data_IF_855333526785
#
_entry.id   IF_855333526785
#
_cell.length_a   1.000
_cell.length_b   1.000
_cell.length_c   1.000
_cell.angle_alpha   90.00
_cell.angle_beta   90.00
_cell.angle_gamma   90.00
#
_symmetry.space_group_name_H-M   'P 1'
#
loop_
_entity.id
_entity.type
_entity.pdbx_description
1 polymer ?
#
# COMPACT_ATOMS: atom_id res chain seq x y z
N UNK A 1 10.79 -1.14 17.83
CA UNK A 1 9.34 -0.40 18.04
C UNK A 1 8.95 -0.70 16.66
N UNK A 2 8.39 -1.80 16.53
CA UNK A 2 8.04 -2.93 15.53
C UNK A 2 6.33 -3.23 15.42
N UNK A 3 5.77 -2.02 16.33
CA UNK A 3 4.35 -2.09 16.06
C UNK A 3 3.89 -1.16 14.92
N UNK A 4 2.53 -2.08 14.05
CA UNK A 4 1.80 -1.70 13.04
C UNK A 4 1.61 0.01 13.06
N UNK A 5 1.10 0.41 14.02
CA UNK A 5 1.06 1.81 14.73
C UNK A 5 1.92 3.02 14.07
N UNK A 6 3.39 2.67 14.86
CA UNK A 6 4.44 3.44 14.31
C UNK A 6 4.68 3.09 13.02
N UNK A 7 5.02 2.43 12.42
CA UNK A 7 4.77 2.45 10.94
C UNK A 7 4.08 3.44 9.93
N UNK A 8 2.71 3.08 10.69
CA UNK A 8 1.78 3.93 9.80
C UNK A 8 1.62 5.11 10.19
N UNK A 9 1.67 6.12 11.47
CA UNK A 9 2.43 7.05 11.67
C UNK A 9 3.55 8.18 11.11
N UNK A 10 4.56 6.97 11.39
CA UNK A 10 6.13 7.49 10.17
C UNK A 10 5.66 7.68 8.44
N UNK A 11 4.93 6.78 8.16
CA UNK A 11 4.44 6.88 6.61
C UNK A 11 3.56 8.57 6.37
N UNK A 12 2.30 8.56 7.93
CA UNK A 12 1.50 9.60 7.55
C UNK A 12 2.21 10.77 7.87
N UNK A 13 3.59 11.10 8.51
CA UNK A 13 3.71 11.99 9.02
C UNK A 13 4.66 12.51 7.38
N UNK A 14 5.25 11.05 7.10
CA UNK A 14 6.41 11.47 6.01
C UNK A 14 5.78 11.68 4.32
N UNK A 15 4.49 11.61 4.32
CA UNK A 15 3.91 11.41 3.04
C UNK A 15 2.77 11.80 3.10
N UNK A 16 2.42 12.72 4.32
CA UNK A 16 1.35 13.41 4.89
C UNK A 16 0.19 12.40 4.33
N UNK A 17 -0.21 11.86 4.31
CA UNK A 17 -1.15 10.67 4.35
C UNK A 17 -2.05 10.54 5.61
N UNK A 18 -3.46 10.20 5.53
CA UNK A 18 -4.33 9.93 6.59
C UNK A 18 -4.31 8.29 6.21
N UNK A 19 -3.73 7.58 7.70
CA UNK A 19 -4.23 6.32 7.79
C UNK A 19 -5.43 5.98 8.65
N UNK A 20 -6.22 5.41 7.99
CA UNK A 20 -7.52 4.20 8.86
C UNK A 20 -7.50 3.41 9.35
N UNK A 21 -7.29 2.71 10.88
CA UNK A 21 -7.32 1.68 11.29
C UNK A 21 -8.67 0.87 10.37
N UNK A 22 -8.22 -0.36 10.03
CA UNK A 22 -8.89 -1.57 9.74
C UNK A 22 -8.89 -2.38 10.08
N UNK A 23 -9.88 -3.43 10.35
CA UNK A 23 -9.56 -5.06 10.31
C UNK A 23 -10.05 -5.67 9.89
N UNK A 24 -9.51 -7.01 9.54
CA UNK A 24 -9.69 -8.16 8.19
C UNK A 24 -9.21 -9.71 8.89
N UNK A 25 -10.12 -10.19 9.29
CA UNK A 25 -10.19 -11.37 9.51
C UNK A 25 -8.95 -12.21 8.22
N UNK A 26 -8.83 -11.41 7.07
CA UNK A 26 -8.31 -12.28 5.91
C UNK A 26 -7.05 -11.71 5.82
N UNK A 27 -6.16 -10.95 6.62
CA UNK A 27 -4.82 -9.81 6.73
C UNK A 27 -4.42 -9.91 7.50
N UNK A 28 -4.75 -10.92 8.63
CA UNK A 28 -4.39 -11.25 9.81
C UNK A 28 -4.46 -10.43 11.18
N UNK A 29 -5.65 -9.45 11.20
CA UNK A 29 -6.30 -8.66 11.86
C UNK A 29 -5.94 -7.27 11.72
N UNK A 30 -5.59 -6.32 12.51
CA UNK A 30 -5.83 -4.83 12.71
C UNK A 30 -4.66 -4.94 11.66
N UNK A 31 -4.92 -3.60 10.38
CA UNK A 31 -3.86 -2.72 9.80
C UNK A 31 -4.28 -1.55 9.76
N UNK A 32 -3.67 -0.53 8.98
CA UNK A 32 -4.09 0.42 8.71
C UNK A 32 -3.82 0.67 7.18
N UNK A 33 -4.79 1.69 6.53
CA UNK A 33 -5.07 1.76 4.84
C UNK A 33 -5.10 3.35 5.30
N UNK A 34 -3.80 4.12 4.23
CA UNK A 34 -3.82 5.17 3.40
C UNK A 34 -4.53 4.99 1.98
N UNK A 35 -5.65 6.05 1.52
CA UNK A 35 -6.76 6.26 0.55
C UNK A 35 -7.87 5.45 0.40
N UNK A 36 -8.09 5.68 -0.34
CA UNK A 36 -9.92 4.83 -0.60
C UNK A 36 -9.74 4.06 -2.02
N UNK A 37 -10.13 3.21 -1.91
CA UNK A 37 -10.44 2.16 -3.09
C UNK A 37 -11.43 1.92 -3.97
N UNK A 38 -11.93 2.93 -2.79
CA UNK A 38 -13.57 3.28 -3.58
C UNK A 38 -13.92 4.06 -4.69
N UNK A 39 -12.75 4.80 -4.45
CA UNK A 39 -12.58 6.22 -5.84
C UNK A 39 -11.64 5.92 -6.31
N UNK A 40 -12.28 6.04 -7.52
CA UNK A 40 -11.04 5.58 -8.90
C UNK A 40 -10.47 7.56 -8.64
N UNK A 41 -10.74 8.06 -8.18
CA UNK A 41 -10.06 9.77 -8.63
C UNK A 41 -8.59 9.29 -7.16
N UNK A 42 -8.46 8.28 -5.99
CA UNK A 42 -7.47 8.30 -5.18
C UNK A 42 -6.60 7.91 -5.74
N UNK A 43 -5.34 8.45 -5.68
CA UNK A 43 -4.15 7.98 -6.46
C UNK A 43 -3.45 7.21 -5.62
N UNK A 44 -3.70 7.26 -3.85
CA UNK A 44 -2.85 6.19 -2.74
C UNK A 44 -3.64 5.90 -2.25
N UNK A 45 -3.28 4.00 -2.14
CA UNK A 45 -3.75 3.11 -1.59
C UNK A 45 -2.52 2.39 -1.20
N UNK A 46 -2.25 2.59 0.21
CA UNK A 46 -1.09 1.98 0.92
C UNK A 46 -1.52 1.35 1.85
N UNK A 47 -1.09 0.17 2.31
CA UNK A 47 -1.65 -0.66 3.18
C UNK A 47 -0.27 -1.07 4.30
N UNK A 48 -0.68 -0.82 5.94
CA UNK A 48 0.47 -1.05 6.98
C UNK A 48 0.10 -2.26 7.71
N UNK A 49 0.68 -3.48 7.33
CA UNK A 49 0.10 -5.06 8.36
C UNK A 49 0.88 -5.96 8.81
N UNK A 50 0.43 -6.38 10.45
CA UNK A 50 1.33 -7.48 10.78
C UNK A 50 1.66 -8.55 9.69
N UNK A 51 3.22 -8.95 10.03
CA UNK A 51 3.78 -10.18 8.98
C UNK A 51 3.63 -11.22 9.73
N UNK A 52 1.94 -11.47 10.34
CA UNK A 52 2.14 -13.04 11.25
C UNK A 52 0.76 -13.39 10.30
N UNK A 53 0.21 -14.44 10.00
CA UNK A 53 -1.18 -15.30 10.09
C UNK A 53 -0.87 -16.47 10.19
N UNK A 54 -2.14 -16.65 11.52
CA UNK A 54 -2.47 -18.01 12.18
C UNK A 54 -0.77 -18.27 12.71
N UNK A 55 0.08 -17.63 13.80
CA UNK A 55 0.81 -17.66 13.87
C UNK A 55 2.32 -18.02 12.95
N UNK A 56 1.98 -18.13 11.86
CA UNK A 56 2.76 -18.01 10.27
C UNK A 56 3.52 -16.30 10.17
N UNK A 57 4.56 -16.46 9.28
CA UNK A 57 4.42 -15.22 8.81
C UNK A 57 3.60 -15.76 7.24
N UNK A 58 2.67 -14.39 7.00
CA UNK A 58 1.49 -13.77 6.50
C UNK A 58 2.77 -13.81 4.26
N UNK A 59 4.11 -13.65 4.50
CA UNK A 59 5.05 -13.47 3.57
C UNK A 59 5.99 -14.36 4.10
N UNK A 60 6.25 -15.65 3.76
CA UNK A 60 7.68 -16.48 4.42
C UNK A 60 9.05 -15.53 3.68
N UNK A 61 8.94 -15.31 2.62
CA UNK A 61 9.74 -14.46 2.24
C UNK A 61 10.51 -13.37 2.84
N UNK A 62 9.48 -12.85 3.91
CA UNK A 62 9.90 -11.45 4.39
C UNK A 62 9.61 -11.91 5.77
N UNK A 63 10.20 -12.81 6.15
CA UNK A 63 9.54 -13.77 7.78
C UNK A 63 10.54 -12.87 8.23
N UNK A 64 11.52 -12.19 7.77
CA UNK A 64 12.60 -11.22 9.08
C UNK A 64 11.96 -10.01 9.63
N UNK A 65 10.75 -9.61 8.82
CA UNK A 65 10.33 -8.08 8.89
C UNK A 65 8.78 -8.44 9.83
N UNK A 66 8.53 -8.05 10.91
CA UNK A 66 7.53 -8.17 11.01
C UNK A 66 6.24 -7.41 10.85
N UNK A 67 6.47 -6.29 10.30
CA UNK A 67 5.42 -5.28 9.58
C UNK A 67 5.87 -5.32 8.34
N UNK A 68 4.79 -5.38 7.24
CA UNK A 68 4.51 -5.16 6.02
C UNK A 68 3.98 -4.25 5.82
N UNK A 69 4.52 -3.10 4.59
CA UNK A 69 3.77 -2.01 3.66
C UNK A 69 3.76 -2.84 2.46
N UNK A 70 2.79 -2.28 1.94
CA UNK A 70 2.14 -2.63 0.26
C UNK A 70 1.12 -1.43 -0.17
N UNK A 71 1.62 -1.47 -0.96
CA UNK A 71 1.36 -0.03 -1.98
C UNK A 71 0.83 -0.28 -3.47
N UNK A 72 -0.66 -0.26 -3.68
CA UNK A 72 -1.41 -0.68 -5.00
C UNK A 72 -1.55 0.43 -5.48
N UNK A 73 -1.04 1.68 -5.01
CA UNK A 73 -1.31 2.39 -5.96
C UNK A 73 -0.51 3.90 -4.76
N UNK A 74 0.19 4.40 -6.13
CA UNK A 74 0.85 5.97 -5.73
C UNK A 74 1.22 6.87 -6.77
N UNK A 75 1.21 8.03 -6.56
CA UNK A 75 1.53 8.94 -7.23
C UNK A 75 2.97 9.57 -7.24
N UNK A 76 3.33 9.02 -5.75
CA UNK A 76 4.67 9.68 -5.08
C UNK A 76 5.64 8.57 -4.49
N UNK A 77 5.66 8.22 -5.49
CA UNK A 77 6.74 6.67 -5.77
C UNK A 77 8.07 7.03 -5.06
N UNK A 78 8.81 8.70 -5.56
CA UNK A 78 9.99 8.81 -5.03
C UNK A 78 10.09 9.34 -3.93
N UNK A 79 9.03 10.07 -3.46
CA UNK A 79 8.68 10.12 -1.84
C UNK A 79 8.25 9.39 -0.79
N UNK A 80 7.44 7.95 -1.38
CA UNK A 80 7.93 6.98 -0.76
C UNK A 80 8.79 6.48 -0.56
N UNK A 81 9.78 5.94 -1.93
CA UNK A 81 11.18 5.33 -1.37
C UNK A 81 11.86 5.69 -0.90
N UNK A 82 11.97 7.33 -0.45
CA UNK A 82 12.78 8.01 -0.10
C UNK A 82 12.41 7.80 1.52
N UNK A 83 10.94 8.04 1.74
CA UNK A 83 10.64 7.67 3.03
C UNK A 83 11.35 6.19 3.47
N UNK A 84 10.67 5.32 2.79
CA UNK A 84 11.24 3.68 3.22
C UNK A 84 12.84 3.69 3.42
N UNK A 85 13.86 4.85 2.43
CA UNK A 85 14.91 4.28 2.80
C UNK A 85 15.40 4.79 4.16
N UNK A 86 14.59 5.69 4.70
CA UNK A 86 15.43 6.09 5.84
C UNK A 86 14.71 4.90 6.85
N UNK A 87 14.22 4.16 6.56
CA UNK A 87 12.99 2.93 7.76
C UNK A 87 14.14 1.94 7.74
N UNK A 88 14.02 0.90 8.43
CA UNK A 88 14.04 -0.97 8.11
C UNK A 88 12.83 -1.18 7.37
N UNK A 89 12.08 -0.73 7.20
CA UNK A 89 10.95 -1.01 6.05
C UNK A 89 11.40 -1.62 4.67
N UNK A 90 10.13 -2.73 4.62
CA UNK A 90 10.51 -3.47 3.07
C UNK A 90 9.25 -2.96 2.33
N UNK A 91 9.26 -2.66 0.80
CA UNK A 91 7.96 -2.59 0.29
C UNK A 91 7.91 -3.60 -0.38
N UNK A 92 6.97 -4.22 -0.08
CA UNK A 92 6.49 -5.66 -0.64
C UNK A 92 6.19 -6.35 -1.99
N UNK A 93 5.46 -5.36 -1.75
CA UNK A 93 4.82 -5.02 -3.73
C UNK A 93 4.85 -3.74 -3.69
N UNK A 94 4.59 -3.24 -5.11
CA UNK A 94 4.14 -1.97 -5.92
C UNK A 94 3.28 -2.21 -7.04
N UNK A 95 2.29 -1.70 -7.58
CA UNK A 95 1.19 -2.25 -8.71
C UNK A 95 1.61 0.04 -9.03
N UNK A 96 1.89 -0.09 -10.34
CA UNK A 96 1.65 0.73 -11.00
C UNK A 96 0.36 0.95 -11.70
N UNK A 97 -0.10 1.87 -11.37
CA UNK A 97 -1.68 2.22 -11.86
C UNK A 97 -1.13 2.58 -13.34
N UNK A 98 -0.89 2.13 -14.61
CA UNK A 98 -0.80 2.41 -15.71
C UNK A 98 -2.03 3.22 -16.61
N UNK A 99 -2.55 4.08 -15.53
CA UNK A 99 -4.22 4.86 -16.19
C UNK A 99 -3.90 5.74 -17.19
N UNK A 100 -4.01 5.44 -18.42
CA UNK A 100 -4.30 5.59 -19.66
C UNK A 100 -3.19 5.58 -21.13
N UNK A 101 -3.21 4.28 -21.24
CA UNK A 101 -3.07 4.27 -23.06
C UNK A 101 -4.30 2.71 -23.30
N UNK A 102 -4.62 4.25 -24.53
CA UNK A 102 -6.08 3.26 -24.86
C UNK A 102 -7.14 3.59 -25.08
N UNK A 103 -7.68 5.28 -24.98
CA UNK A 103 -8.86 4.80 -25.60
C UNK A 103 -8.91 6.07 -27.27
N UNK A 104 -8.22 5.80 -27.64
CA UNK A 104 -8.07 6.38 -28.86
C UNK A 104 -9.58 5.89 -29.53
N UNK A 105 -10.36 6.50 -29.83
CA UNK A 105 -11.60 6.64 -30.48
C UNK A 105 -10.59 6.01 -31.92
N UNK A 106 -11.87 4.30 -31.96
CA UNK A 106 -12.28 3.40 -33.25
C UNK A 106 -13.51 4.24 -33.45
N UNK A 107 -13.40 5.04 -34.66
CA UNK A 107 -15.05 5.55 -35.40
C UNK A 107 -15.24 4.52 -35.72
N UNK A 108 -17.11 4.13 -35.45
CA UNK A 108 -17.44 2.57 -36.24
C UNK A 108 -17.86 2.93 -37.39
N UNK A 109 -17.73 1.50 -38.10
CA UNK A 109 -18.28 1.59 -39.37
C UNK A 109 -19.34 2.06 -39.87
N UNK A 110 -19.83 2.51 -40.34
CA UNK A 110 -20.80 3.27 -41.06
C UNK A 110 -21.41 1.74 -41.97
N UNK A 111 -22.55 1.34 -42.08
CA UNK A 111 -23.52 -0.45 -42.91
C UNK A 111 -24.55 0.79 -42.86
#
# INVERSE_FOLDING_TARGET
MDDVTSVADLLARTLGLEFEPRSSDYRGGDYFLAGDWRRDDFPELVYVQPNEDLEEPAEPEYAAYPTLVYVESTLRADQLMQALASTDLVLVRREDWDGLRDSAATPAPSY
#
